data_IF_478643513708
#
_entry.id   IF_478643513708
#
_cell.length_a   1.000
_cell.length_b   1.000
_cell.length_c   1.000
_cell.angle_alpha   90.00
_cell.angle_beta   90.00
_cell.angle_gamma   90.00
#
_symmetry.space_group_name_H-M   'P 1'
#
loop_
_entity.id
_entity.type
_entity.pdbx_description
1 polymer ?
#
# COMPACT_ATOMS: atom_id res chain seq x y z
N UNK A 1 -10.11 -21.95 -21.97
CA UNK A 1 -11.05 -22.04 -20.78
C UNK A 1 -10.91 -20.53 -20.08
N UNK A 2 -10.09 -19.57 -20.61
CA UNK A 2 -10.61 -18.09 -20.21
C UNK A 2 -11.99 -17.41 -20.43
N UNK A 3 -12.05 -17.86 -21.68
CA UNK A 3 -13.65 -17.52 -21.82
C UNK A 3 -14.60 -17.72 -21.21
N UNK A 4 -14.79 -18.72 -21.29
CA UNK A 4 -16.16 -19.90 -20.51
C UNK A 4 -15.85 -19.52 -19.25
N UNK A 5 -14.65 -18.90 -18.03
CA UNK A 5 -14.43 -18.79 -17.28
C UNK A 5 -15.18 -17.11 -16.55
N UNK A 6 -14.38 -16.17 -17.87
CA UNK A 6 -15.05 -14.87 -17.76
C UNK A 6 -16.62 -15.15 -17.86
N UNK A 7 -17.15 -15.60 -18.55
CA UNK A 7 -18.55 -15.77 -18.91
C UNK A 7 -19.39 -16.56 -17.88
N UNK A 8 -18.67 -17.45 -16.58
CA UNK A 8 -19.07 -18.26 -15.64
C UNK A 8 -19.85 -19.62 -16.29
N UNK A 9 -19.50 -19.91 -17.13
CA UNK A 9 -20.07 -21.37 -18.33
C UNK A 9 -19.74 -22.29 -17.59
N UNK A 10 -20.08 -22.88 -16.70
CA UNK A 10 -19.69 -24.38 -15.68
C UNK A 10 -19.78 -25.50 -17.01
N UNK A 11 -20.74 -25.32 -17.62
CA UNK A 11 -20.71 -27.21 -18.59
C UNK A 11 -19.87 -26.88 -19.71
N UNK A 12 -18.99 -25.37 -20.38
CA UNK A 12 -18.16 -24.97 -21.07
C UNK A 12 -16.72 -25.41 -20.21
N UNK A 13 -16.71 -24.82 -19.00
CA UNK A 13 -15.95 -25.69 -18.30
C UNK A 13 -15.48 -26.59 -18.06
N UNK A 14 -15.99 -27.60 -17.71
CA UNK A 14 -16.53 -28.41 -17.37
C UNK A 14 -15.57 -29.55 -18.54
N UNK A 15 -16.44 -29.32 -19.46
CA UNK A 15 -15.92 -30.34 -21.16
C UNK A 15 -14.67 -29.92 -21.04
N UNK A 16 -14.04 -28.68 -21.00
CA UNK A 16 -13.10 -28.29 -21.56
C UNK A 16 -11.88 -28.91 -20.35
N UNK A 17 -12.08 -29.24 -19.38
CA UNK A 17 -11.57 -29.68 -18.08
C UNK A 17 -11.52 -31.27 -18.38
N UNK A 18 -12.59 -32.12 -18.88
CA UNK A 18 -12.77 -33.52 -19.17
C UNK A 18 -11.68 -33.87 -20.83
N UNK A 19 -11.39 -32.60 -21.60
CA UNK A 19 -10.50 -33.01 -22.20
C UNK A 19 -9.19 -32.46 -22.15
N UNK A 20 -8.50 -32.19 -21.17
CA UNK A 20 -7.59 -32.01 -20.49
C UNK A 20 -6.79 -30.72 -20.70
N UNK A 21 -7.71 -29.67 -20.79
CA UNK A 21 -7.25 -28.25 -20.66
C UNK A 21 -6.01 -28.23 -19.82
N UNK A 22 -5.12 -27.71 -19.61
CA UNK A 22 -4.28 -27.02 -18.44
C UNK A 22 -5.17 -25.69 -17.70
N UNK A 23 -5.32 -26.23 -16.02
CA UNK A 23 -5.59 -25.24 -15.34
C UNK A 23 -4.59 -24.37 -14.89
N UNK A 24 -3.12 -25.12 -14.99
CA UNK A 24 -2.35 -24.31 -14.33
C UNK A 24 -0.81 -23.45 -15.56
N UNK A 25 -2.05 -22.67 -16.55
CA UNK A 25 -1.03 -21.74 -17.23
C UNK A 25 -0.65 -20.73 -16.80
N UNK A 26 1.02 -20.34 -16.75
CA UNK A 26 1.53 -19.17 -16.24
C UNK A 26 1.13 -17.85 -16.65
N UNK A 27 0.59 -17.54 -17.74
CA UNK A 27 -0.07 -16.62 -17.98
C UNK A 27 -1.42 -15.83 -17.96
N UNK A 28 -2.17 -17.36 -17.45
CA UNK A 28 -3.62 -16.88 -17.34
C UNK A 28 -4.01 -17.67 -16.49
N UNK A 29 -3.71 -17.81 -15.32
CA UNK A 29 -4.17 -19.42 -14.13
C UNK A 29 -5.29 -19.28 -14.40
N UNK A 30 -6.16 -20.49 -14.38
CA UNK A 30 -7.34 -20.27 -14.01
C UNK A 30 -7.94 -20.17 -12.54
N UNK A 31 -7.69 -20.11 -11.35
CA UNK A 31 -7.83 -20.06 -10.50
C UNK A 31 -8.09 -18.73 -9.85
N UNK A 32 -7.38 -17.62 -10.71
CA UNK A 32 -6.95 -16.43 -10.37
C UNK A 32 -8.41 -15.96 -11.54
N UNK A 33 -8.52 -16.23 -12.70
CA UNK A 33 -10.12 -16.19 -13.41
C UNK A 33 -11.14 -16.61 -12.69
N UNK A 34 -11.00 -17.73 -12.34
CA UNK A 34 -12.33 -18.43 -12.03
C UNK A 34 -12.37 -17.46 -10.31
N UNK A 35 -11.66 -17.14 -9.45
CA UNK A 35 -12.13 -16.14 -8.31
C UNK A 35 -12.37 -14.64 -8.87
N UNK A 36 -12.30 -14.25 -9.74
CA UNK A 36 -11.92 -12.46 -10.38
C UNK A 36 -13.60 -12.67 -11.07
N UNK A 37 -14.19 -13.65 -11.57
CA UNK A 37 -15.28 -13.87 -12.59
C UNK A 37 -16.47 -14.93 -11.61
N UNK A 38 -16.03 -15.67 -11.30
CA UNK A 38 -17.02 -17.33 -11.35
C UNK A 38 -17.24 -16.64 -9.40
N UNK A 39 -18.35 -18.34 -9.41
CA UNK A 39 -18.58 -18.09 -8.06
C UNK A 39 -17.85 -19.33 -7.46
N UNK A 40 -18.17 -19.76 -5.93
CA UNK A 40 -18.27 -20.92 -5.49
C UNK A 40 -18.65 -22.28 -6.17
N UNK A 41 -19.15 -22.23 -6.68
CA UNK A 41 -19.25 -23.87 -7.59
C UNK A 41 -18.24 -23.80 -8.31
N UNK A 42 -17.93 -22.82 -9.32
CA UNK A 42 -16.85 -22.51 -10.31
C UNK A 42 -15.25 -23.20 -9.90
N UNK A 43 -15.21 -22.54 -8.52
CA UNK A 43 -13.82 -22.41 -7.84
C UNK A 43 -13.93 -23.97 -7.10
N UNK A 44 -15.14 -24.45 -6.34
CA UNK A 44 -14.82 -25.46 -5.64
C UNK A 44 -14.81 -26.97 -7.29
N UNK A 45 -15.26 -26.84 -8.43
CA UNK A 45 -14.96 -27.79 -9.58
C UNK A 45 -13.68 -27.61 -9.91
N UNK A 46 -12.83 -26.50 -9.92
CA UNK A 46 -11.07 -26.19 -10.31
C UNK A 46 -10.12 -27.06 -9.16
N UNK A 47 -10.62 -26.83 -7.96
CA UNK A 47 -10.27 -26.84 -6.96
C UNK A 47 -10.13 -28.46 -6.77
N UNK A 48 -11.46 -29.16 -6.66
CA UNK A 48 -11.38 -30.61 -7.22
C UNK A 48 -10.56 -30.99 -8.10
N UNK A 49 -10.27 -30.60 -9.34
CA UNK A 49 -9.56 -30.41 -10.35
C UNK A 49 -7.81 -30.69 -10.19
N UNK A 50 -7.41 -29.63 -9.19
CA UNK A 50 -6.00 -29.66 -9.07
C UNK A 50 -5.50 -28.15 -9.57
N UNK A 51 -6.37 -27.55 -9.17
CA UNK A 51 -5.85 -26.04 -10.12
C UNK A 51 -4.92 -25.53 -8.65
N UNK A 52 -4.29 -24.86 -9.22
CA UNK A 52 -3.28 -24.24 -8.30
C UNK A 52 -3.63 -22.61 -7.51
N UNK A 53 -3.92 -23.06 -6.44
CA UNK A 53 -4.73 -21.88 -5.38
C UNK A 53 -3.99 -20.35 -5.36
N UNK A 54 -2.28 -20.90 -5.39
CA UNK A 54 -1.40 -20.45 -5.11
C UNK A 54 -0.81 -19.71 -6.47
N UNK A 55 -1.55 -19.88 -7.09
CA UNK A 55 -0.78 -19.14 -8.98
C UNK A 55 -0.99 -17.41 -8.66
N UNK A 56 0.19 -17.01 -9.46
CA UNK A 56 0.54 -15.82 -9.61
C UNK A 56 0.52 -15.65 -10.97
N UNK A 57 -0.19 -14.37 -11.43
CA UNK A 57 -0.23 -14.21 -12.91
C UNK A 57 1.09 -13.93 -13.28
N UNK A 58 1.44 -13.46 -14.84
CA UNK A 58 2.68 -12.68 -15.33
C UNK A 58 3.43 -10.74 -14.20
N UNK A 59 2.05 -10.42 -14.22
CA UNK A 59 2.48 -8.88 -13.15
C UNK A 59 2.42 -9.27 -11.26
N UNK A 60 2.30 -10.75 -11.15
CA UNK A 60 2.17 -11.00 -9.63
C UNK A 60 1.37 -10.87 -9.20
N UNK A 61 0.09 -10.78 -9.44
CA UNK A 61 -1.19 -11.26 -9.12
C UNK A 61 -1.69 -12.27 -8.64
N UNK A 62 -1.97 -12.23 -6.97
CA UNK A 62 -2.72 -13.14 -6.31
C UNK A 62 -4.39 -13.13 -6.55
N UNK A 63 -4.67 -14.44 -5.98
CA UNK A 63 -5.62 -15.06 -5.63
C UNK A 63 -6.54 -13.69 -5.08
N UNK A 64 -6.68 -12.83 -3.74
CA UNK A 64 -6.88 -11.95 -3.35
C UNK A 64 -7.41 -10.69 -3.82
N UNK A 65 -6.09 -10.32 -4.63
CA UNK A 65 -6.19 -9.06 -5.88
C UNK A 65 -7.09 -9.46 -6.89
N UNK A 66 -6.95 -10.61 -7.34
CA UNK A 66 -7.76 -10.83 -8.52
C UNK A 66 -9.50 -11.03 -8.17
N UNK A 67 -9.40 -11.54 -6.76
CA UNK A 67 -11.19 -11.25 -6.51
C UNK A 67 -11.56 -9.91 -6.38
N UNK A 68 -10.79 -9.13 -5.94
CA UNK A 68 -10.77 -7.08 -5.40
C UNK A 68 -11.08 -6.86 -6.94
N UNK A 69 -10.39 -7.02 -7.99
CA UNK A 69 -10.40 -6.38 -9.21
C UNK A 69 -11.48 -6.84 -9.86
N UNK A 70 -11.97 -8.04 -9.75
CA UNK A 70 -13.57 -8.38 -10.13
C UNK A 70 -14.88 -8.15 -9.07
N UNK A 71 -14.27 -7.15 -8.16
CA UNK A 71 -15.50 -6.49 -7.13
C UNK A 71 -16.11 -8.43 -6.52
N UNK A 72 -15.52 -9.62 -6.77
CA UNK A 72 -15.74 -10.98 -6.04
C UNK A 72 -15.86 -10.88 -4.59
N UNK A 73 -16.46 -9.75 -4.08
CA UNK A 73 -16.08 -9.72 -2.12
C UNK A 73 -16.25 -11.10 -1.65
N UNK A 74 -17.28 -11.93 -2.13
CA UNK A 74 -17.76 -12.67 -1.86
C UNK A 74 -16.93 -14.19 -1.81
N UNK A 75 -16.08 -13.80 -2.77
CA UNK A 75 -14.75 -15.01 -2.97
C UNK A 75 -13.76 -15.05 -1.87
N UNK A 76 -13.55 -13.93 -1.21
CA UNK A 76 -12.29 -13.98 -0.44
C UNK A 76 -12.30 -15.03 0.81
N UNK A 77 -13.59 -15.06 1.62
CA UNK A 77 -13.77 -15.98 2.34
C UNK A 77 -13.44 -17.50 1.87
N UNK A 78 -14.09 -17.83 0.63
CA UNK A 78 -13.44 -18.85 0.15
C UNK A 78 -12.09 -18.95 -0.56
N UNK A 79 -11.24 -18.27 -0.85
CA UNK A 79 -9.81 -17.84 -1.47
C UNK A 79 -9.10 -18.67 0.49
N UNK A 80 -9.56 -17.73 1.31
CA UNK A 80 -9.17 -17.85 3.13
C UNK A 80 -9.10 -19.62 3.26
N UNK A 81 -10.54 -19.89 2.89
CA UNK A 81 -10.75 -21.30 3.67
C UNK A 81 -10.37 -22.27 2.70
N UNK A 82 -9.68 -22.30 1.50
CA UNK A 82 -8.63 -22.97 1.08
C UNK A 82 -7.37 -23.18 1.75
N UNK A 83 -7.26 -22.42 1.98
CA UNK A 83 -5.31 -22.35 2.43
C UNK A 83 -4.84 -20.91 2.01
N UNK A 84 -5.35 -20.53 1.33
CA UNK A 84 -4.59 -18.95 1.05
C UNK A 84 -4.69 -17.82 1.65
N UNK A 85 -4.52 -17.69 2.71
CA UNK A 85 -4.53 -17.39 4.31
C UNK A 85 -4.23 -15.80 4.04
N UNK A 86 -5.51 -15.20 4.74
CA UNK A 86 -4.94 -13.40 4.47
C UNK A 86 -3.58 -13.31 5.61
N UNK A 87 -3.19 -14.27 6.35
CA UNK A 87 -2.08 -13.89 7.33
C UNK A 87 -1.04 -13.27 6.37
N UNK A 88 -0.63 -14.54 5.82
CA UNK A 88 0.71 -14.74 4.70
C UNK A 88 0.20 -14.22 3.50
N UNK A 89 -0.73 -14.37 3.15
CA UNK A 89 -0.93 -13.47 1.02
C UNK A 89 -1.58 -11.82 1.47
N UNK A 90 -2.62 -11.81 2.61
CA UNK A 90 -3.32 -10.79 1.99
C UNK A 90 -2.83 -9.09 1.89
N UNK A 91 -1.51 -9.59 2.71
CA UNK A 91 -1.08 -7.85 3.28
C UNK A 91 -0.84 -6.75 1.97
N UNK A 92 -0.92 -7.25 0.21
CA UNK A 92 -0.62 -6.96 -0.80
C UNK A 92 -2.11 -6.03 -1.25
N UNK A 93 -3.08 -7.03 -1.44
CA UNK A 93 -4.59 -7.10 -1.30
C UNK A 93 -4.84 -6.03 -0.49
N UNK A 94 -4.80 -6.24 0.82
CA UNK A 94 -5.03 -5.14 1.81
C UNK A 94 -4.54 -3.82 1.78
N UNK A 95 -3.48 -3.68 1.46
CA UNK A 95 -2.76 -1.88 1.05
C UNK A 95 -3.70 -1.54 -0.02
N UNK A 96 -3.66 -2.18 -1.09
CA UNK A 96 -4.70 -2.03 -2.54
C UNK A 96 -6.17 -1.40 -2.35
N UNK A 97 -6.63 -2.27 -1.56
CA UNK A 97 -7.99 -2.21 -0.96
C UNK A 97 -8.22 -1.01 -0.12
N UNK A 98 -7.64 -0.20 0.37
CA UNK A 98 -7.24 1.16 1.22
C UNK A 98 -7.92 2.30 0.04
N UNK A 99 -7.67 1.76 -1.01
CA UNK A 99 -8.10 3.13 -2.18
C UNK A 99 -9.70 2.97 -2.08
N UNK A 100 -10.12 1.82 -2.12
CA UNK A 100 -11.43 1.56 -2.59
C UNK A 100 -12.81 1.87 -1.29
N UNK A 101 -11.97 2.41 -0.34
CA UNK A 101 -12.88 2.93 0.77
C UNK A 101 -13.83 2.28 1.04
N UNK A 102 -13.75 0.65 0.85
CA UNK A 102 -14.71 -0.46 1.16
C UNK A 102 -14.21 -1.38 2.81
N UNK A 103 -15.14 -0.38 3.64
CA UNK A 103 -14.71 -0.75 5.16
C UNK A 103 -14.88 -2.37 5.27
N UNK A 104 -16.05 -2.96 5.03
CA UNK A 104 -16.64 -4.26 4.69
C UNK A 104 -15.10 -5.41 4.53
N UNK A 105 -14.76 -4.93 2.96
CA UNK A 105 -13.32 -5.73 2.92
C UNK A 105 -11.99 -5.48 3.65
N UNK A 106 -11.85 -4.31 4.25
CA UNK A 106 -10.82 -4.46 5.07
C UNK A 106 -11.54 -4.99 6.02
N UNK A 107 -12.33 -4.93 6.85
CA UNK A 107 -12.93 -5.68 8.10
C UNK A 107 -12.56 -6.71 8.20
N UNK A 108 -12.91 -7.76 6.74
CA UNK A 108 -12.24 -8.82 6.06
C UNK A 108 -11.10 -9.45 6.66
N UNK A 109 -10.63 -8.58 5.89
CA UNK A 109 -8.60 -8.65 6.28
C UNK A 109 -8.31 -8.67 7.49
N UNK A 110 -8.73 -7.70 7.94
CA UNK A 110 -7.91 -7.13 9.69
C UNK A 110 -8.86 -8.38 10.77
N UNK A 111 -10.04 -9.08 10.33
CA UNK A 111 -10.09 -9.95 11.34
C UNK A 111 -9.26 -11.72 10.89
N UNK A 112 -9.43 -11.76 9.99
CA UNK A 112 -8.43 -12.48 9.51
C UNK A 112 -6.99 -12.61 9.98
N UNK A 113 -6.42 -11.42 10.33
CA UNK A 113 -5.45 -11.15 10.84
C UNK A 113 -4.23 -11.24 9.90
N UNK A 114 -4.32 -10.29 8.43
CA UNK A 114 -3.63 -9.69 7.96
C UNK A 114 -2.83 -8.77 8.89
N UNK A 115 -1.23 -8.30 7.99
CA UNK A 115 -0.64 -7.34 8.71
C UNK A 115 -0.57 -6.46 8.24
N UNK A 116 -1.41 -5.51 8.83
CA UNK A 116 -1.97 -4.01 9.08
C UNK A 116 -0.96 -2.85 8.69
N UNK A 117 0.58 -3.47 9.03
CA UNK A 117 1.90 -2.31 8.83
C UNK A 117 2.51 -3.03 7.55
N UNK A 118 2.31 -3.67 7.06
CA UNK A 118 2.55 -4.39 5.45
C UNK A 118 3.20 -3.46 4.69
N UNK A 119 4.32 -3.56 4.16
CA UNK A 119 5.70 -2.48 3.96
C UNK A 119 6.24 -3.77 2.56
N UNK A 120 5.93 -4.41 2.37
CA UNK A 120 6.57 -5.00 1.19
C UNK A 120 6.72 -4.26 -0.34
N UNK A 121 7.77 -4.47 -1.31
CA UNK A 121 7.62 -3.55 -2.48
C UNK A 121 6.84 -4.53 -2.90
N UNK A 122 6.25 -3.96 -4.11
CA UNK A 122 5.59 -5.05 -4.78
C UNK A 122 5.84 -3.70 -6.70
N UNK A 123 5.48 -4.04 -7.66
CA UNK A 123 5.34 -3.48 -9.00
C UNK A 123 4.35 -1.82 -8.85
N UNK A 124 3.90 -1.76 -7.73
CA UNK A 124 2.86 -0.69 -7.71
C UNK A 124 3.56 0.51 -6.82
N UNK A 125 3.86 -0.31 -5.53
CA UNK A 125 4.21 0.64 -4.59
C UNK A 125 6.23 -0.15 -4.33
N UNK A 126 6.51 0.12 -4.96
CA UNK A 126 8.56 0.42 -5.12
C UNK A 126 8.81 0.64 -3.71
N UNK A 127 8.28 1.72 -3.19
CA UNK A 127 9.03 2.36 -2.21
C UNK A 127 8.53 2.08 -0.73
N UNK A 128 7.33 0.69 -0.47
CA UNK A 128 7.26 -0.11 0.66
C UNK A 128 6.44 0.77 1.24
N UNK A 129 5.03 1.25 1.28
CA UNK A 129 4.03 2.43 1.79
C UNK A 129 4.16 1.22 2.77
N UNK A 130 3.46 1.53 3.88
CA UNK A 130 2.47 0.62 4.58
C UNK A 130 0.77 1.63 4.20
N UNK A 131 0.12 0.48 4.47
CA UNK A 131 -1.18 1.07 4.37
C UNK A 131 -1.74 2.26 4.75
N UNK A 132 -1.43 2.63 6.38
CA UNK A 132 -1.43 3.80 6.60
C UNK A 132 -0.71 4.61 5.88
N UNK A 133 0.43 4.86 4.99
CA UNK A 133 1.23 5.87 4.70
C UNK A 133 0.01 5.62 3.15
N UNK A 134 -0.35 4.76 2.43
CA UNK A 134 -1.29 4.73 1.03
C UNK A 134 -2.49 5.79 1.37
N UNK A 135 -3.27 5.24 3.11
CA UNK A 135 -4.66 6.07 3.43
C UNK A 135 -4.25 8.11 3.68
N UNK A 136 -2.81 8.74 4.15
CA UNK A 136 -2.43 10.01 4.30
C UNK A 136 -1.77 10.42 2.93
N UNK A 137 -1.54 9.73 1.55
CA UNK A 137 -1.14 10.14 0.27
C UNK A 137 -2.53 10.48 -0.44
N UNK A 138 -3.53 9.48 -0.01
CA UNK A 138 -4.95 10.16 -0.52
C UNK A 138 -5.70 11.03 0.34
N UNK A 139 -5.17 11.69 1.62
CA UNK A 139 -5.95 12.59 2.13
C UNK A 139 -7.12 12.15 2.58
N UNK A 140 -6.55 10.81 3.10
CA UNK A 140 -7.99 10.05 4.04
C UNK A 140 -7.75 10.24 5.47
N UNK A 141 -8.08 10.83 5.80
CA UNK A 141 -8.07 10.92 7.32
C UNK A 141 -9.10 10.18 8.03
N UNK A 142 -10.14 10.08 7.74
CA UNK A 142 -11.05 9.16 8.19
C UNK A 142 -10.48 7.72 8.18
N UNK A 143 -9.89 7.18 7.52
CA UNK A 143 -9.47 6.11 6.56
C UNK A 143 -8.07 5.74 7.44
N UNK A 144 -7.27 6.68 7.47
CA UNK A 144 -5.92 6.97 8.99
C UNK A 144 -6.67 6.33 10.06
N UNK A 145 -7.86 7.18 10.55
CA UNK A 145 -8.55 7.03 11.99
C UNK A 145 -8.86 5.63 12.26
N UNK A 146 -9.22 5.12 11.16
CA UNK A 146 -9.82 3.36 11.17
C UNK A 146 -8.71 2.51 11.26
N UNK A 147 -7.49 2.51 10.66
CA UNK A 147 -5.98 1.94 10.55
C UNK A 147 -5.38 1.64 11.87
N UNK A 148 -5.08 3.43 12.15
CA UNK A 148 -5.14 3.64 13.80
C UNK A 148 -5.44 2.68 14.48
N UNK A 149 -7.25 2.84 14.99
CA UNK A 149 -7.76 2.04 15.88
C UNK A 149 -7.33 0.83 15.40
N UNK A 150 -7.03 0.32 14.38
CA UNK A 150 -7.04 -1.67 14.29
C UNK A 150 -5.06 -1.85 14.10
N UNK A 151 -4.36 -0.69 14.92
CA UNK A 151 -3.16 -1.26 15.23
C UNK A 151 -2.59 -0.42 14.74
N UNK A 152 -2.33 0.55 12.98
CA UNK A 152 -1.60 0.93 12.87
C UNK A 152 -0.48 1.81 13.20
N UNK A 153 0.86 1.20 13.12
CA UNK A 153 1.76 1.98 13.44
C UNK A 153 1.85 3.38 12.83
N UNK A 154 2.00 4.43 13.38
CA UNK A 154 2.17 6.08 12.43
C UNK A 154 4.06 5.92 12.64
N UNK A 155 4.72 5.29 12.71
CA UNK A 155 6.02 5.74 13.27
C UNK A 155 6.75 5.13 12.05
N UNK A 156 6.31 3.94 11.19
CA UNK A 156 6.47 3.44 10.13
C UNK A 156 7.03 3.96 8.83
N UNK A 157 8.38 4.40 8.47
CA UNK A 157 8.58 4.68 7.40
C UNK A 157 8.49 3.70 6.27
N UNK A 158 8.63 4.52 4.76
CA UNK A 158 8.64 4.24 3.94
C UNK A 158 10.33 4.53 3.10
N UNK A 159 10.25 4.08 2.13
CA UNK A 159 12.33 3.65 1.65
C UNK A 159 12.92 4.65 1.64
N UNK A 160 11.94 6.14 1.37
CA UNK A 160 12.54 7.03 1.49
C UNK A 160 12.45 8.29 2.76
N UNK A 161 12.11 7.84 3.78
CA UNK A 161 12.34 8.04 5.09
C UNK A 161 10.66 9.14 5.73
N UNK A 162 9.68 8.92 4.01
CA UNK A 162 8.12 9.10 4.32
C UNK A 162 7.36 8.78 5.44
N UNK A 163 7.10 9.07 6.57
CA UNK A 163 6.05 8.21 7.54
C UNK A 163 4.45 9.42 7.26
N UNK A 164 3.36 8.30 7.77
CA UNK A 164 2.02 9.68 7.74
C UNK A 164 1.89 10.71 7.95
N UNK A 165 2.91 11.43 9.23
CA UNK A 165 2.86 12.83 9.93
C UNK A 165 3.61 13.45 8.33
N UNK A 166 4.77 12.93 7.93
CA UNK A 166 5.79 13.67 7.24
C UNK A 166 4.93 13.74 5.36
N UNK A 167 3.94 12.78 5.24
CA UNK A 167 3.21 12.88 4.30
C UNK A 167 1.81 13.87 4.35
N UNK A 168 1.32 13.72 5.59
CA UNK A 168 0.68 15.05 5.75
C UNK A 168 0.73 16.28 5.80
N UNK A 169 2.23 16.45 5.82
CA UNK A 169 3.03 17.95 5.99
C UNK A 169 3.18 18.02 4.41
N UNK A 170 3.82 17.33 3.75
CA UNK A 170 3.49 17.17 2.50
C UNK A 170 2.41 17.68 1.65
N UNK A 171 1.57 16.90 1.89
CA UNK A 171 0.07 17.40 1.60
C UNK A 171 -0.60 18.86 1.94
N UNK A 172 -0.12 19.30 3.19
CA UNK A 172 -0.43 20.69 3.09
C UNK A 172 -2.07 20.40 4.49
N UNK A 173 -1.91 18.74 4.57
CA UNK A 173 -3.19 18.47 5.48
C UNK A 173 -2.59 18.87 6.88
N UNK A 174 -2.51 19.53 7.63
CA UNK A 174 -2.15 20.38 8.96
C UNK A 174 -3.33 19.31 9.78
N UNK A 175 -4.98 19.33 9.64
CA UNK A 175 -5.28 18.39 10.83
C UNK A 175 -4.99 17.23 10.82
N UNK A 176 -4.80 16.94 9.29
CA UNK A 176 -3.81 14.62 9.47
C UNK A 176 -2.26 15.20 10.11
N UNK A 177 -1.81 16.02 9.68
CA UNK A 177 -0.42 16.45 10.54
C UNK A 177 -0.41 16.48 12.04
N UNK A 178 -1.18 17.34 12.55
CA UNK A 178 -1.64 17.17 14.03
C UNK A 178 -2.25 15.77 14.27
N UNK A 179 -3.33 15.24 13.71
CA UNK A 179 -3.41 14.07 14.28
C UNK A 179 -2.45 13.09 14.32
N UNK A 180 -1.66 12.83 13.72
CA UNK A 180 -0.17 11.52 13.67
C UNK A 180 0.62 12.19 14.72
N UNK A 181 1.07 13.42 14.86
CA UNK A 181 1.86 14.23 15.71
C UNK A 181 1.44 13.88 16.78
N UNK A 182 0.14 13.82 17.90
CA UNK A 182 -0.34 13.26 18.47
C UNK A 182 0.17 11.94 19.15
N UNK A 183 -0.01 10.93 17.85
CA UNK A 183 0.38 10.15 18.09
C UNK A 183 1.96 9.35 18.31
N UNK A 184 2.42 10.32 17.58
CA UNK A 184 3.96 10.22 17.11
C UNK A 184 4.50 10.34 18.75
N UNK A 185 5.93 9.59 18.90
CA UNK A 185 6.78 9.85 20.05
C UNK A 185 7.43 11.48 20.15
N UNK A 186 7.26 12.24 21.43
CA UNK A 186 6.97 13.44 21.41
C UNK A 186 9.14 13.62 20.45
N UNK A 187 10.07 13.15 21.19
CA UNK A 187 11.43 12.81 20.24
C UNK A 187 11.07 13.71 19.06
N UNK A 188 10.38 13.17 18.26
CA UNK A 188 10.45 13.01 16.92
C UNK A 188 9.83 14.79 16.69
N UNK A 189 9.75 15.29 17.08
CA UNK A 189 9.04 16.34 17.25
C UNK A 189 10.12 17.73 17.84
N UNK A 190 10.71 16.89 18.69
CA UNK A 190 11.99 17.88 19.11
C UNK A 190 13.08 18.21 18.41
N UNK A 191 13.17 19.80 18.82
CA UNK A 191 14.33 20.57 17.54
C UNK A 191 15.75 19.82 17.70
N UNK A 192 16.20 19.73 19.36
CA UNK A 192 17.54 19.14 19.38
C UNK A 192 17.57 17.47 18.99
N UNK A 193 16.31 16.78 19.09
CA UNK A 193 16.95 15.60 18.41
C UNK A 193 16.90 15.53 17.11
N UNK A 194 16.60 16.22 16.19
CA UNK A 194 16.64 16.82 14.83
C UNK A 194 17.78 17.01 14.42
N UNK A 195 17.92 18.26 15.25
CA UNK A 195 19.71 18.66 15.14
C UNK A 195 20.96 17.57 15.10
N UNK A 196 20.44 16.75 16.22
CA UNK A 196 21.43 15.24 16.25
C UNK A 196 21.07 14.42 15.11
N UNK A 197 20.37 14.03 14.68
CA UNK A 197 20.04 13.35 13.48
C UNK A 197 20.77 13.86 11.91
N UNK A 198 20.54 15.74 12.01
CA UNK A 198 21.28 15.87 10.71
C UNK A 198 22.71 16.39 11.22
N UNK A 199 23.25 16.25 12.17
CA UNK A 199 24.78 16.22 12.19
C UNK A 199 25.85 15.13 11.32
N UNK A 200 25.30 13.96 10.63
CA UNK A 200 26.18 13.44 9.88
C UNK A 200 26.23 14.36 8.32
N UNK A 201 25.30 15.40 8.02
CA UNK A 201 24.94 16.06 6.77
C UNK A 201 25.88 17.51 7.00
N UNK A 202 26.13 17.52 8.03
CA UNK A 202 27.18 18.68 8.16
C UNK A 202 26.56 20.08 7.54
N UNK A 203 25.51 20.57 7.70
CA UNK A 203 24.55 21.27 7.43
C UNK A 203 25.34 22.58 7.34
N UNK A 204 25.93 23.57 6.04
CA UNK A 204 26.13 25.18 6.46
C UNK A 204 24.81 25.91 7.55
N UNK A 205 25.55 26.36 8.64
CA UNK A 205 24.78 27.76 9.57
C UNK A 205 23.90 28.46 8.73
N UNK A 206 24.04 28.71 7.50
CA UNK A 206 23.15 29.54 7.06
C UNK A 206 21.97 28.78 6.55
N UNK A 207 22.43 27.34 5.85
CA UNK A 207 21.22 26.57 5.57
C UNK A 207 20.07 26.31 6.67
N UNK A 208 20.73 25.92 8.13
CA UNK A 208 20.07 26.14 9.03
C UNK A 208 18.90 26.95 9.30
N UNK A 209 19.30 28.02 9.87
CA UNK A 209 18.83 29.29 9.33
C UNK A 209 17.81 29.49 8.46
N UNK A 210 17.89 29.10 7.59
CA UNK A 210 16.82 29.33 6.47
C UNK A 210 16.06 28.39 6.72
N UNK A 211 16.00 27.76 7.08
CA UNK A 211 15.01 26.36 7.35
C UNK A 211 14.19 26.41 9.01
N UNK A 212 14.82 27.41 9.98
CA UNK A 212 14.59 28.02 10.29
C UNK A 212 13.37 28.87 10.39
N UNK A 213 13.44 29.66 9.52
CA UNK A 213 12.83 30.88 9.27
C UNK A 213 11.44 30.58 8.62
N UNK A 214 10.60 31.42 8.63
CA UNK A 214 9.12 31.27 8.84
C UNK A 214 8.63 31.19 6.43
N UNK A 215 9.61 31.74 6.45
CA UNK A 215 9.31 32.20 4.78
C UNK A 215 10.26 31.12 4.01
N UNK A 216 9.35 30.12 3.94
CA UNK A 216 9.91 28.76 3.24
C UNK A 216 9.12 28.38 1.32
N UNK A 217 8.21 29.21 1.20
CA UNK A 217 7.86 29.33 0.22
C UNK A 217 8.56 30.13 -0.87
N UNK A 218 8.98 30.28 -2.31
CA UNK A 218 9.45 30.94 -2.94
C UNK A 218 8.68 30.81 -4.83
N UNK A 219 7.79 31.71 -5.44
CA UNK A 219 7.59 32.12 -6.66
C UNK A 219 9.39 31.37 -7.40
N UNK A 220 8.89 31.02 -8.83
CA UNK A 220 10.14 31.11 -9.67
C UNK A 220 9.95 31.23 -11.01
N UNK A 221 9.74 32.70 -11.14
CA UNK A 221 9.26 33.41 -12.55
C UNK A 221 10.54 32.72 -13.48
N UNK A 222 10.16 32.64 -14.25
CA UNK A 222 11.20 32.43 -15.48
C UNK A 222 11.66 30.78 -15.32
N UNK A 223 11.21 30.05 -14.71
CA UNK A 223 11.02 28.60 -14.44
C UNK A 223 10.69 27.69 -15.18
N UNK A 224 10.80 26.26 -15.45
CA UNK A 224 10.19 25.27 -15.54
C UNK A 224 9.46 24.79 -14.30
N UNK A 225 9.08 25.36 -13.58
CA UNK A 225 9.11 25.14 -11.92
C UNK A 225 8.33 26.72 -11.80
N UNK A 226 7.00 26.18 -11.50
CA UNK A 226 6.35 27.81 -10.68
C UNK A 226 6.70 28.43 -9.26
N UNK A 227 6.75 27.07 -8.47
CA UNK A 227 7.69 27.56 -7.10
C UNK A 227 8.25 26.41 -6.37
N UNK A 228 9.03 27.03 -5.39
CA UNK A 228 9.16 25.83 -4.45
C UNK A 228 8.80 26.04 -3.07
N UNK A 229 8.85 25.11 -2.42
CA UNK A 229 8.02 25.14 -0.63
C UNK A 229 8.70 24.13 0.14
N UNK A 230 9.60 24.33 1.07
CA UNK A 230 10.73 23.96 1.66
C UNK A 230 10.29 23.37 3.21
N UNK A 231 10.85 22.04 3.40
CA UNK A 231 10.16 22.24 5.01
C UNK A 231 10.77 22.75 5.83
N UNK A 232 9.84 22.96 6.77
CA UNK A 232 10.77 23.25 7.94
C UNK A 232 11.97 22.62 8.60
N UNK A 233 13.17 23.04 8.89
CA UNK A 233 13.96 22.54 9.43
C UNK A 233 13.81 20.95 10.31
N UNK A 234 12.41 21.01 11.16
CA UNK A 234 12.58 19.97 12.21
C UNK A 234 11.73 18.88 11.06
N UNK A 235 11.11 19.28 9.88
CA UNK A 235 10.29 18.14 9.02
C UNK A 235 11.06 17.56 7.76
N UNK A 236 12.52 18.13 7.99
CA UNK A 236 13.61 17.68 6.79
C UNK A 236 13.24 16.05 6.62
N UNK A 237 13.73 15.53 5.78
CA UNK A 237 13.61 13.91 5.75
C UNK A 237 15.23 13.38 5.44
N UNK A 238 15.42 12.75 6.69
CA UNK A 238 17.12 11.94 6.04
C UNK A 238 16.17 10.53 5.52
N UNK A 239 17.41 10.24 4.66
CA UNK A 239 17.02 9.02 3.55
C UNK A 239 18.12 8.31 3.29
N UNK A 240 17.95 6.98 3.01
CA UNK A 240 19.31 6.79 1.83
C UNK A 240 18.48 5.70 0.15
N UNK A 241 19.55 6.84 -0.20
CA UNK A 241 19.61 6.16 -1.62
C UNK A 241 21.51 5.33 -2.37
N UNK A 242 21.15 4.18 -1.93
CA UNK A 242 22.38 3.05 -2.17
C UNK A 242 23.03 3.67 -1.09
N UNK A 243 24.12 3.76 -1.23
CA UNK A 243 25.38 3.85 0.08
C UNK A 243 25.38 5.26 0.40
N UNK A 244 24.01 6.28 -0.26
CA UNK A 244 24.33 7.76 0.22
C UNK A 244 23.59 7.99 1.06
N UNK A 245 23.56 9.01 2.19
CA UNK A 245 23.02 9.38 2.76
C UNK A 245 22.23 11.31 2.12
N UNK A 246 21.09 10.90 2.43
CA UNK A 246 20.42 11.96 1.74
C UNK A 246 19.59 13.20 2.45
N UNK A 247 19.31 14.44 2.33
CA UNK A 247 18.16 14.69 2.90
C UNK A 247 17.26 15.67 2.27
N UNK A 248 16.24 15.15 1.87
CA UNK A 248 14.78 15.94 1.55
C UNK A 248 14.92 17.56 1.93
N UNK A 249 15.04 18.23 1.46
CA UNK A 249 14.32 19.52 1.67
C UNK A 249 13.14 20.37 1.26
N UNK A 250 12.70 19.95 0.25
CA UNK A 250 11.34 20.29 -0.08
C UNK A 250 10.26 19.51 -0.36
N UNK A 251 9.36 19.73 -0.78
CA UNK A 251 7.56 19.03 -0.92
C UNK A 251 8.28 18.72 -2.30
#
# INVERSE_FOLDING_TARGET
LELALVMCCLPSIQWLVEHGVDLNDEENPSFLLAVRYGNKEIIDYLVANGVNIHALNCVKVDAFQAALYGQKYENLQIIHDLGHTVQKYGGKAFRNAITDRNYEVLDFFIHNGVDINYNKPDSVYPFKPTPLCVAARYVDLKMCKYLVEHGADVTITEKDGMRPYSIAIEKGDMEMAEYFKSLEPVEFHDIQNKMDQLKPFKLPKALVNFLEDDTLYFELPDSDFISIEFFPLIDTIPFKLGRRNLLRLSK
#
